data_IF_037651728397
#
_entry.id   IF_037651728397
#
_cell.length_a   1.000
_cell.length_b   1.000
_cell.length_c   1.000
_cell.angle_alpha   90.00
_cell.angle_beta   90.00
_cell.angle_gamma   90.00
#
_symmetry.space_group_name_H-M   'P 1'
#
loop_
_entity.id
_entity.type
_entity.pdbx_description
1 polymer ?
#
# COMPACT_ATOMS: atom_id res chain seq x y z
N UNK A 1 -5.18 -8.90 -14.56
CA UNK A 1 -6.46 -7.89 -14.21
C UNK A 1 -7.41 -8.67 -12.87
N UNK A 2 -7.50 -10.32 -12.88
CA UNK A 2 -8.48 -10.85 -11.85
C UNK A 2 -7.65 -10.28 -10.51
N UNK A 3 -6.90 -10.68 -10.19
CA UNK A 3 -6.26 -10.81 -8.89
C UNK A 3 -6.12 -8.85 -8.45
N UNK A 4 -6.07 -8.03 -9.45
CA UNK A 4 -5.98 -6.43 -8.63
C UNK A 4 -7.55 -6.18 -7.89
N UNK A 5 -8.43 -6.84 -8.87
CA UNK A 5 -10.11 -6.77 -8.76
C UNK A 5 -10.11 -7.35 -7.32
N UNK A 6 -9.68 -8.59 -7.02
CA UNK A 6 -10.00 -9.03 -5.89
C UNK A 6 -9.44 -8.71 -4.73
N UNK A 7 -7.89 -7.83 -5.38
CA UNK A 7 -7.19 -7.48 -4.11
C UNK A 7 -7.90 -6.17 -3.56
N UNK A 8 -8.50 -5.36 -4.24
CA UNK A 8 -9.30 -4.14 -3.90
C UNK A 8 -10.18 -4.31 -3.32
N UNK A 9 -11.14 -5.30 -3.97
CA UNK A 9 -12.68 -5.86 -2.90
C UNK A 9 -11.91 -6.31 -1.27
N UNK A 10 -10.79 -7.25 -1.27
CA UNK A 10 -10.34 -7.70 -0.36
C UNK A 10 -9.44 -6.39 0.73
N UNK A 11 -9.15 -5.35 0.47
CA UNK A 11 -8.59 -4.17 1.26
C UNK A 11 -9.40 -3.48 1.72
N UNK A 12 -10.63 -2.85 0.75
CA UNK A 12 -11.45 -2.46 0.74
C UNK A 12 -12.79 -2.68 2.09
N UNK A 13 -12.73 -4.06 2.29
CA UNK A 13 -13.78 -4.12 2.98
C UNK A 13 -13.25 -5.44 4.13
N UNK A 14 -11.66 -5.33 4.32
CA UNK A 14 -11.06 -6.08 5.32
C UNK A 14 -11.56 -7.57 5.36
N UNK A 15 -11.53 -8.62 3.99
CA UNK A 15 -11.83 -9.75 3.70
C UNK A 15 -10.38 -10.78 3.28
N UNK A 16 -10.42 -11.86 3.67
CA UNK A 16 -9.23 -12.41 2.67
C UNK A 16 -9.62 -12.79 1.13
N UNK A 17 -8.65 -12.92 0.50
CA UNK A 17 -8.92 -12.78 -1.26
C UNK A 17 -9.42 -13.85 -1.25
N UNK A 18 -10.25 -13.69 -2.33
CA UNK A 18 -11.12 -14.81 -2.84
C UNK A 18 -10.31 -15.85 -3.85
N UNK A 19 -9.14 -15.23 -4.50
CA UNK A 19 -8.50 -15.80 -5.43
C UNK A 19 -7.30 -16.28 -4.96
N UNK A 20 -7.34 -17.55 -5.21
CA UNK A 20 -5.80 -18.49 -4.51
C UNK A 20 -4.45 -17.58 -5.34
N UNK A 21 -3.72 -17.40 -4.20
CA UNK A 21 -2.60 -16.94 -5.00
C UNK A 21 -1.64 -17.76 -6.08
N UNK A 22 -1.69 -17.49 -7.45
CA UNK A 22 -0.64 -18.13 -8.09
C UNK A 22 0.38 -18.77 -7.24
N UNK A 23 0.61 -20.24 -7.69
CA UNK A 23 1.67 -20.97 -6.68
C UNK A 23 3.11 -20.60 -7.39
N UNK A 24 2.96 -20.38 -8.57
CA UNK A 24 4.19 -19.86 -9.53
C UNK A 24 5.29 -18.97 -8.80
N UNK A 25 6.25 -19.13 -8.90
CA UNK A 25 7.46 -18.25 -7.91
C UNK A 25 7.72 -17.08 -9.09
N UNK A 26 7.45 -16.06 -8.24
CA UNK A 26 7.76 -14.44 -8.70
C UNK A 26 8.89 -14.73 -9.18
N UNK A 27 9.05 -14.27 -10.64
CA UNK A 27 10.43 -14.76 -10.93
C UNK A 27 11.88 -13.09 -9.97
N UNK A 28 12.34 -14.05 -9.48
CA UNK A 28 12.98 -13.62 -9.06
C UNK A 28 13.69 -12.11 -9.39
N UNK A 29 13.34 -11.12 -8.64
CA UNK A 29 14.21 -9.96 -8.85
C UNK A 29 15.46 -9.81 -9.63
N UNK A 30 16.24 -10.42 -9.04
CA UNK A 30 17.83 -10.25 -10.17
C UNK A 30 17.85 -11.16 -11.59
N UNK A 31 16.20 -11.46 -11.58
CA UNK A 31 15.89 -12.16 -12.99
C UNK A 31 15.53 -11.08 -13.60
N UNK A 32 14.29 -10.25 -12.90
CA UNK A 32 13.49 -9.40 -14.01
C UNK A 32 14.63 -7.87 -14.50
N UNK A 33 15.51 -7.86 -13.59
CA UNK A 33 16.15 -6.57 -13.89
C UNK A 33 17.12 -6.57 -14.90
N UNK A 34 17.35 -8.29 -15.78
CA UNK A 34 18.05 -8.62 -16.92
C UNK A 34 17.10 -8.15 -18.25
N UNK A 35 15.95 -7.86 -17.79
CA UNK A 35 15.03 -7.95 -19.16
C UNK A 35 15.15 -6.83 -20.22
N UNK A 36 15.67 -7.12 -20.95
CA UNK A 36 15.90 -5.88 -22.19
C UNK A 36 14.91 -5.35 -22.61
N UNK A 37 13.71 -6.06 -22.50
CA UNK A 37 12.13 -5.41 -22.62
C UNK A 37 12.06 -4.26 -21.76
N UNK A 38 11.54 -3.10 -21.90
CA UNK A 38 11.59 -1.99 -20.78
C UNK A 38 10.07 -2.34 -20.42
N UNK A 39 9.01 -2.66 -21.33
CA UNK A 39 7.75 -3.14 -21.10
C UNK A 39 7.07 -4.42 -20.33
N UNK A 40 8.27 -5.58 -20.92
CA UNK A 40 7.79 -6.77 -19.77
C UNK A 40 8.62 -6.67 -18.87
N UNK A 41 9.40 -5.85 -18.59
CA UNK A 41 10.37 -5.79 -17.60
C UNK A 41 9.28 -4.81 -15.86
N UNK A 42 8.40 -3.64 -16.57
CA UNK A 42 8.16 -2.82 -15.86
C UNK A 42 6.77 -4.13 -15.47
N UNK A 43 6.08 -4.41 -16.59
CA UNK A 43 4.69 -5.61 -16.02
C UNK A 43 5.32 -6.69 -14.94
N UNK A 44 6.86 -7.17 -14.80
CA UNK A 44 7.13 -8.00 -14.09
C UNK A 44 6.99 -7.33 -12.38
N UNK A 45 7.92 -5.65 -12.61
CA UNK A 45 8.36 -5.22 -11.30
C UNK A 45 6.81 -5.25 -10.24
N UNK A 46 5.60 -4.59 -11.41
CA UNK A 46 4.27 -4.26 -11.07
C UNK A 46 3.40 -5.58 -10.22
N UNK A 47 4.21 -6.90 -11.37
CA UNK A 47 3.45 -8.20 -10.81
C UNK A 47 3.94 -8.69 -9.75
N UNK A 48 5.19 -8.27 -9.33
CA UNK A 48 5.86 -9.16 -7.87
C UNK A 48 5.16 -7.78 -6.58
N UNK A 49 4.87 -6.80 -6.64
CA UNK A 49 4.37 -6.02 -5.62
C UNK A 49 2.71 -6.16 -5.35
N UNK A 50 2.25 -6.64 -6.68
CA UNK A 50 0.62 -6.97 -6.42
C UNK A 50 0.93 -8.71 -6.02
N UNK A 51 1.57 -9.29 -6.07
CA UNK A 51 1.90 -11.06 -5.46
C UNK A 51 1.93 -10.41 -3.95
N UNK A 52 3.69 -9.59 -3.58
CA UNK A 52 3.29 -9.45 -2.12
C UNK A 52 2.23 -9.05 -1.54
N UNK A 53 1.63 -7.89 -2.14
CA UNK A 53 0.79 -7.51 -1.57
C UNK A 53 -0.32 -8.31 -0.90
N UNK A 54 -0.86 -9.27 -2.08
CA UNK A 54 -1.61 -10.36 -1.59
C UNK A 54 -1.39 -11.62 -0.79
N UNK A 55 0.02 -12.09 -0.72
CA UNK A 55 0.94 -12.44 0.40
C UNK A 55 0.62 -12.15 1.60
N UNK A 56 0.82 -11.15 1.77
CA UNK A 56 0.86 -10.13 3.01
C UNK A 56 -0.94 -10.22 3.63
N UNK A 57 -1.54 -10.06 2.87
CA UNK A 57 -3.24 -9.94 3.41
C UNK A 57 -4.03 -11.35 3.32
N UNK A 58 -3.12 -12.53 3.34
CA UNK A 58 -3.33 -13.77 3.70
C UNK A 58 -3.01 -13.92 4.98
N UNK A 59 -1.44 -13.35 4.82
CA UNK A 59 -0.96 -13.84 6.39
C UNK A 59 -1.92 -12.56 7.32
N UNK A 60 -1.97 -11.47 6.87
CA UNK A 60 -2.97 -10.87 8.36
C UNK A 60 -4.26 -11.73 8.56
N UNK A 61 -5.00 -12.45 7.53
CA UNK A 61 -6.26 -12.89 7.41
C UNK A 61 -5.97 -14.45 8.42
N UNK A 62 -4.65 -15.15 8.33
CA UNK A 62 -4.81 -16.40 9.23
C UNK A 62 -4.51 -15.83 10.66
N UNK A 63 -3.83 -15.13 11.17
CA UNK A 63 -4.04 -14.70 12.58
C UNK A 63 -5.05 -14.73 13.04
N UNK A 64 -6.14 -14.45 12.72
CA UNK A 64 -7.53 -14.44 13.39
C UNK A 64 -8.07 -15.72 13.95
N UNK A 65 -7.47 -16.58 13.55
CA UNK A 65 -7.56 -18.13 14.29
C UNK A 65 -6.44 -18.78 15.24
N UNK A 66 -7.17 -19.21 16.47
CA UNK A 66 -5.66 -19.72 17.08
C UNK A 66 -5.43 -20.80 17.06
N UNK A 67 -3.94 -20.66 17.15
CA UNK A 67 -2.77 -21.23 16.19
C UNK A 67 -2.31 -22.22 17.11
N UNK A 68 -1.43 -23.13 17.42
CA UNK A 68 -0.67 -23.78 18.16
C UNK A 68 0.64 -23.57 17.71
N UNK A 69 1.39 -23.46 18.83
CA UNK A 69 3.03 -22.66 18.95
C UNK A 69 3.82 -23.19 17.78
N UNK A 70 3.68 -24.33 17.13
CA UNK A 70 4.48 -25.02 15.69
C UNK A 70 4.14 -23.65 14.84
N UNK A 71 2.57 -23.38 14.71
CA UNK A 71 2.27 -22.42 13.37
C UNK A 71 2.51 -20.92 14.05
N UNK A 72 2.42 -20.27 14.83
CA UNK A 72 3.24 -19.28 15.51
C UNK A 72 4.57 -19.21 14.64
N UNK A 73 5.44 -20.23 14.75
CA UNK A 73 6.98 -20.03 14.22
C UNK A 73 6.89 -19.69 12.58
N UNK A 74 6.28 -21.08 12.14
CA UNK A 74 5.88 -20.57 10.98
C UNK A 74 5.14 -19.43 10.42
N UNK A 75 4.42 -18.79 10.80
CA UNK A 75 3.49 -17.68 10.68
C UNK A 75 4.76 -16.05 10.55
N UNK A 76 5.36 -16.70 11.67
CA UNK A 76 6.57 -16.05 11.77
C UNK A 76 7.71 -15.49 10.48
N UNK A 77 8.20 -16.56 10.23
CA UNK A 77 8.86 -16.76 9.42
C UNK A 77 8.53 -16.28 7.81
N UNK A 78 6.88 -16.74 7.70
CA UNK A 78 6.70 -16.33 6.65
C UNK A 78 5.95 -14.77 6.39
N UNK A 79 6.05 -14.03 7.99
CA UNK A 79 6.40 -12.75 8.00
C UNK A 79 7.25 -11.91 7.82
N UNK A 80 8.81 -12.23 8.13
CA UNK A 80 10.29 -12.24 7.96
C UNK A 80 10.48 -12.26 6.21
N UNK A 81 10.05 -13.29 5.70
CA UNK A 81 10.44 -13.55 3.88
C UNK A 81 9.65 -12.53 3.74
N UNK A 82 8.35 -12.35 4.07
CA UNK A 82 7.74 -11.31 2.81
C UNK A 82 8.17 -10.41 3.16
N UNK A 83 8.79 -9.54 4.29
CA UNK A 83 9.25 -8.21 4.75
C UNK A 83 10.43 -8.19 3.67
N UNK A 84 11.58 -9.00 4.04
CA UNK A 84 12.30 -9.46 3.03
C UNK A 84 12.24 -8.88 1.93
N UNK A 85 10.98 -9.64 1.11
CA UNK A 85 10.93 -9.60 -0.47
C UNK A 85 10.83 -8.08 -0.77
N UNK A 86 9.78 -7.69 0.04
CA UNK A 86 9.64 -6.13 -0.02
C UNK A 86 10.27 -5.16 0.03
N UNK A 87 11.72 -5.18 0.90
CA UNK A 87 12.47 -4.85 1.57
C UNK A 87 13.30 -5.12 -0.10
N UNK A 88 14.31 -5.97 -0.45
CA UNK A 88 14.71 -5.78 -1.89
C UNK A 88 13.42 -5.22 -2.55
N UNK A 89 12.09 -5.68 -3.08
CA UNK A 89 11.64 -4.84 -4.00
C UNK A 89 11.75 -3.34 -4.11
N UNK A 90 11.79 -2.70 -3.09
CA UNK A 90 12.02 -1.12 -2.77
C UNK A 90 13.63 -1.18 -3.19
N UNK A 91 14.39 -1.68 -2.86
CA UNK A 91 15.95 -1.53 -3.07
C UNK A 91 16.27 -2.04 -4.37
N UNK A 92 15.37 -2.53 -5.20
CA UNK A 92 16.05 -3.04 -6.78
C UNK A 92 14.98 -2.63 -7.57
N UNK A 93 14.32 -1.60 -7.14
CA UNK A 93 13.52 -1.30 -8.65
C UNK A 93 13.84 -0.05 -9.12
N UNK A 94 13.19 -0.61 -10.55
CA UNK A 94 14.48 0.66 -11.27
C UNK A 94 13.41 1.73 -11.85
N UNK A 95 14.46 2.58 -12.23
CA UNK A 95 13.94 3.83 -12.88
C UNK A 95 12.65 4.58 -12.72
N UNK A 96 12.42 3.77 -13.24
CA UNK A 96 10.76 3.81 -14.37
C UNK A 96 9.27 3.88 -12.69
N UNK A 97 9.95 3.29 -11.57
CA UNK A 97 9.57 3.07 -10.46
C UNK A 97 9.98 3.85 -9.29
N UNK A 98 11.05 4.88 -9.49
CA UNK A 98 11.55 5.82 -8.67
C UNK A 98 10.77 7.45 -8.51
N UNK A 99 10.80 7.76 -7.30
CA UNK A 99 9.93 9.15 -7.58
C UNK A 99 10.80 9.95 -8.72
N UNK A 100 10.30 10.56 -9.15
CA UNK A 100 10.89 12.21 -9.85
C UNK A 100 10.95 13.32 -9.14
N UNK A 101 9.91 13.10 -7.98
CA UNK A 101 9.72 14.41 -6.92
C UNK A 101 9.51 14.19 -5.84
N UNK A 102 10.19 13.90 -4.80
CA UNK A 102 9.49 13.73 -3.49
C UNK A 102 10.02 14.56 -2.37
N UNK A 103 8.89 15.04 -2.08
CA UNK A 103 9.05 15.95 -0.93
C UNK A 103 8.20 15.76 0.55
N UNK A 104 8.99 15.80 1.59
CA UNK A 104 8.54 15.58 2.96
C UNK A 104 7.16 16.79 3.42
N UNK A 105 5.85 15.91 3.35
CA UNK A 105 5.49 16.58 4.49
C UNK A 105 5.96 17.96 5.12
N UNK A 106 6.96 17.79 5.83
CA UNK A 106 7.43 18.53 6.84
C UNK A 106 7.93 19.78 5.84
N UNK A 107 8.36 19.81 4.56
CA UNK A 107 8.43 21.01 4.53
C UNK A 107 7.68 21.65 3.25
N UNK A 108 7.43 22.61 4.07
CA UNK A 108 6.23 23.85 4.12
C UNK A 108 6.59 24.36 2.91
N UNK A 109 7.55 24.64 2.52
CA UNK A 109 8.40 25.66 2.07
C UNK A 109 7.94 25.56 0.21
N UNK A 110 8.21 24.11 -0.05
CA UNK A 110 7.97 23.16 -1.49
C UNK A 110 6.56 22.61 -1.55
N UNK A 111 5.82 22.40 -0.39
CA UNK A 111 4.53 21.37 -0.56
C UNK A 111 3.44 22.09 0.49
N UNK A 112 3.30 23.65 -0.14
CA UNK A 112 2.52 24.51 0.22
C UNK A 112 1.01 23.94 1.02
N UNK A 113 0.33 23.92 1.72
CA UNK A 113 -0.83 23.28 2.05
C UNK A 113 -1.65 22.31 2.27
N UNK A 114 -0.33 21.40 1.74
CA UNK A 114 -0.95 19.82 2.16
C UNK A 114 -0.32 18.84 3.67
N UNK A 115 -0.69 18.23 3.93
CA UNK A 115 -0.37 17.50 4.96
C UNK A 115 -0.21 16.09 5.24
N UNK A 116 0.50 15.89 3.15
CA UNK A 116 1.03 14.65 3.15
C UNK A 116 2.06 15.19 1.61
N UNK A 117 3.10 14.05 1.86
CA UNK A 117 4.03 14.45 1.44
C UNK A 117 3.66 13.81 -0.35
N UNK A 118 4.38 15.06 -0.93
CA UNK A 118 4.32 15.21 -2.89
C UNK A 118 5.28 14.14 -3.17
N UNK A 119 5.07 13.00 -3.29
CA UNK A 119 5.42 11.81 -4.49
C UNK A 119 4.88 12.07 -5.72
N UNK A 120 5.32 12.22 -7.01
CA UNK A 120 5.20 12.07 -8.08
C UNK A 120 5.91 10.83 -8.87
N UNK A 121 5.52 10.21 -9.86
CA UNK A 121 6.31 9.37 -10.72
C UNK A 121 6.24 9.48 -12.26
N UNK A 122 7.28 9.11 -13.04
CA UNK A 122 7.33 9.23 -14.35
C UNK A 122 5.65 8.27 -15.00
N UNK A 123 5.49 7.71 -14.55
CA UNK A 123 4.33 6.84 -15.43
C UNK A 123 3.29 6.18 -13.97
N UNK A 124 2.29 5.61 -14.92
CA UNK A 124 0.72 5.00 -13.93
C UNK A 124 1.55 3.44 -13.32
N UNK A 125 2.53 2.94 -13.42
CA UNK A 125 2.89 1.45 -12.91
C UNK A 125 4.04 1.91 -11.83
N UNK A 126 4.68 3.43 -12.10
CA UNK A 126 5.52 3.70 -10.67
C UNK A 126 4.14 4.25 -9.92
N UNK A 127 3.68 4.76 -10.12
CA UNK A 127 2.32 5.38 -8.84
C UNK A 127 2.27 4.44 -8.15
N UNK A 128 1.12 3.44 -8.76
CA UNK A 128 0.45 1.89 -8.70
C UNK A 128 1.53 1.11 -7.91
N UNK A 129 2.35 1.00 -8.44
CA UNK A 129 3.40 0.34 -7.45
C UNK A 129 4.03 0.59 -6.47
N UNK A 130 3.78 1.58 -5.99
CA UNK A 130 4.72 1.97 -5.06
C UNK A 130 3.69 2.45 -4.10
N UNK A 131 2.38 2.89 -4.66
CA UNK A 131 1.25 2.76 -3.00
C UNK A 131 1.20 1.69 -2.64
N UNK A 132 0.89 0.72 -3.87
CA UNK A 132 0.96 -1.15 -3.26
C UNK A 132 1.89 -1.64 -2.41
N UNK A 133 2.74 -1.19 -2.98
CA UNK A 133 4.46 -1.11 -1.69
C UNK A 133 4.29 -0.82 -0.35
N UNK A 134 3.37 0.62 -0.13
CA UNK A 134 3.73 1.56 0.99
C UNK A 134 2.41 0.75 1.61
N UNK A 135 1.30 0.11 0.94
CA UNK A 135 0.07 -0.76 1.76
C UNK A 135 0.59 -1.96 2.01
N UNK A 136 1.03 -2.56 1.61
CA UNK A 136 1.62 -3.99 1.57
C UNK A 136 2.51 -3.75 2.83
N UNK A 137 3.38 -2.72 3.21
CA UNK A 137 4.16 -2.48 4.35
C UNK A 137 3.09 -2.04 5.46
N UNK A 138 2.37 -1.17 5.39
CA UNK A 138 1.36 -1.07 6.52
C UNK A 138 0.74 -2.08 7.30
N UNK A 139 0.07 -3.38 5.96
CA UNK A 139 -0.67 -4.11 6.31
C UNK A 139 0.45 -5.20 7.16
N UNK A 140 1.94 -5.80 7.18
CA UNK A 140 2.43 -6.42 7.50
C UNK A 140 2.83 -5.35 8.90
N UNK A 141 3.40 -3.97 8.92
CA UNK A 141 3.48 -3.46 10.12
C UNK A 141 2.48 -3.44 11.20
N UNK A 142 1.51 -3.75 10.92
CA UNK A 142 -0.09 -4.05 11.90
C UNK A 142 -0.24 -5.07 12.24
N UNK A 143 0.44 -6.21 11.78
CA UNK A 143 0.48 -7.51 12.14
C UNK A 143 2.00 -8.05 12.38
N UNK A 144 2.85 -6.91 12.73
CA UNK A 144 4.25 -7.24 12.94
C UNK A 144 4.25 -7.94 14.33
N UNK A 145 4.86 -9.53 14.25
CA UNK A 145 5.13 -10.58 15.32
C UNK A 145 6.04 -9.91 16.27
N UNK A 146 5.72 -10.08 17.53
CA UNK A 146 6.48 -9.35 19.14
C UNK A 146 7.90 -9.59 18.62
N UNK A 147 8.15 -11.02 18.44
CA UNK A 147 9.57 -11.81 18.65
C UNK A 147 10.53 -11.44 17.09
N UNK A 148 9.49 -10.97 16.49
CA UNK A 148 10.79 -10.20 15.08
C UNK A 148 11.26 -9.40 15.19
N UNK A 149 12.30 -9.51 15.33
CA UNK A 149 14.11 -8.53 15.30
C UNK A 149 14.03 -7.91 13.94
N UNK A 150 14.34 -6.61 13.68
CA UNK A 150 14.53 -5.63 12.56
C UNK A 150 15.37 -5.27 13.15
N UNK A 151 16.51 -4.90 11.99
CA UNK A 151 17.73 -4.26 11.48
C UNK A 151 17.14 -2.57 11.58
N UNK A 152 17.91 -2.00 12.07
CA UNK A 152 17.57 -0.44 12.26
C UNK A 152 15.98 0.28 12.28
N UNK A 153 16.04 -0.35 13.99
CA UNK A 153 14.36 -0.44 14.49
C UNK A 153 13.60 1.55 14.36
N UNK A 154 14.96 2.55 14.36
CA UNK A 154 14.44 3.89 14.00
C UNK A 154 14.21 4.43 12.73
N UNK A 155 14.33 3.18 11.53
CA UNK A 155 14.06 3.78 10.31
C UNK A 155 12.60 4.26 9.90
N UNK A 156 11.89 5.35 9.75
CA UNK A 156 10.79 5.48 8.94
C UNK A 156 9.90 4.95 8.23
N UNK A 157 10.69 3.56 7.87
CA UNK A 157 10.31 2.09 6.89
C UNK A 157 9.33 1.04 7.76
N UNK A 158 9.62 1.58 9.26
CA UNK A 158 8.65 0.55 10.01
C UNK A 158 8.00 1.79 11.00
N UNK A 159 7.36 2.92 10.29
CA UNK A 159 6.08 3.35 10.74
C UNK A 159 5.13 3.31 10.32
N UNK A 160 4.01 2.43 10.64
CA UNK A 160 2.47 2.52 9.88
C UNK A 160 2.42 3.81 9.25
N UNK A 161 2.47 4.79 10.70
CA UNK A 161 2.09 6.34 9.66
C UNK A 161 2.77 6.46 8.70
N UNK A 162 3.73 6.37 8.46
CA UNK A 162 4.43 6.84 7.61
C UNK A 162 4.56 6.58 6.49
N UNK A 163 3.93 4.88 5.91
CA UNK A 163 3.49 4.41 5.21
C UNK A 163 2.41 5.11 4.77
N UNK A 164 1.30 4.83 5.29
CA UNK A 164 -0.16 5.79 5.11
C UNK A 164 -0.58 7.05 5.12
N UNK A 165 1.02 7.75 5.55
CA UNK A 165 1.05 9.24 4.45
C UNK A 165 1.18 9.30 3.65
N UNK A 166 2.51 8.06 3.05
CA UNK A 166 2.75 7.72 1.64
C UNK A 166 1.82 7.25 0.64
N UNK A 167 0.77 6.67 1.20
CA UNK A 167 -0.15 5.90 0.33
C UNK A 167 -1.28 7.37 0.23
N UNK A 168 -1.48 8.28 1.08
CA UNK A 168 -2.45 9.56 0.84
C UNK A 168 -1.67 10.38 -0.16
N UNK A 169 -0.26 10.59 0.08
CA UNK A 169 0.48 11.61 -0.78
C UNK A 169 0.58 10.93 -2.01
N UNK A 170 0.37 9.76 -2.45
CA UNK A 170 0.46 9.13 -3.94
C UNK A 170 -0.81 9.49 -4.03
N UNK A 171 -1.62 9.21 -3.42
CA UNK A 171 -3.53 9.19 -4.29
C UNK A 171 -3.76 10.38 -4.48
N UNK A 172 -2.91 11.76 -3.64
CA UNK A 172 -3.75 12.74 -3.61
C UNK A 172 -2.89 13.75 -5.27
N UNK A 173 -1.72 13.22 -5.26
CA UNK A 173 -1.19 13.40 -6.78
C UNK A 173 -1.54 12.64 -8.20
N UNK A 174 -2.20 12.11 -8.21
CA UNK A 174 -3.00 11.07 -8.90
C UNK A 174 -4.21 11.67 -9.45
N UNK A 175 -3.84 12.31 -11.12
CA UNK A 175 -4.45 13.04 -11.57
C UNK A 175 -5.31 12.86 -13.24
N UNK A 176 -4.48 11.44 -13.21
CA UNK A 176 -5.19 10.66 -14.58
C UNK A 176 -5.94 9.72 -14.54
N UNK A 177 -6.96 9.59 -14.81
CA UNK A 177 -7.94 8.56 -15.26
C UNK A 177 -7.18 6.95 -15.70
N UNK A 178 -6.42 7.08 -16.22
CA UNK A 178 -5.82 5.70 -16.79
C UNK A 178 -5.02 5.21 -15.62
N UNK A 179 -4.57 5.83 -14.76
CA UNK A 179 -3.54 5.49 -13.60
C UNK A 179 -4.06 4.97 -12.29
N UNK A 180 -5.58 4.97 -12.27
CA UNK A 180 -6.55 4.51 -11.13
C UNK A 180 -7.05 2.68 -11.24
N UNK A 181 -6.48 2.09 -10.24
CA UNK A 181 -7.11 1.08 -9.93
C UNK A 181 -7.85 0.63 -9.29
N UNK A 182 -9.03 0.05 -8.74
CA UNK A 182 -9.83 -0.20 -7.63
C UNK A 182 -8.58 -0.85 -6.40
N UNK A 183 -7.80 -1.66 -6.31
CA UNK A 183 -6.78 -1.44 -5.54
C UNK A 183 -6.12 -0.44 -4.86
N UNK A 184 -5.81 0.34 -5.89
CA UNK A 184 -5.18 1.75 -5.45
C UNK A 184 -6.26 2.83 -4.46
N UNK A 185 -7.93 2.76 -4.85
CA UNK A 185 -8.63 3.70 -4.16
C UNK A 185 -8.77 2.90 -2.92
N UNK A 186 -9.14 1.13 -3.12
CA UNK A 186 -9.12 0.37 -1.47
C UNK A 186 -7.75 0.56 -0.60
N UNK A 187 -6.99 1.31 -1.19
CA UNK A 187 -5.47 1.23 0.07
C UNK A 187 -5.30 2.52 0.35
N UNK A 188 -5.86 3.87 -0.56
CA UNK A 188 -6.16 4.91 0.21
C UNK A 188 -7.45 4.85 1.31
N UNK A 189 -8.64 4.40 1.12
CA UNK A 189 -9.28 3.97 1.97
C UNK A 189 -8.64 3.28 3.54
N UNK A 190 -7.82 2.13 3.19
CA UNK A 190 -6.59 1.39 4.15
C UNK A 190 -6.31 2.49 5.07
N UNK A 191 -5.22 3.55 4.32
CA UNK A 191 -4.23 4.64 5.03
C UNK A 191 -4.90 5.29 5.47
N UNK A 192 -6.31 6.28 5.16
CA UNK A 192 -7.10 7.27 5.61
C UNK A 192 -7.56 6.86 7.09
N UNK A 193 -7.72 5.46 7.02
CA UNK A 193 -8.32 4.73 8.69
C UNK A 193 -7.09 5.15 9.91
N UNK A 194 -5.85 5.72 9.30
CA UNK A 194 -4.92 6.37 10.09
C UNK A 194 -4.92 7.56 10.71
N UNK A 195 -5.76 8.52 10.21
CA UNK A 195 -5.81 9.95 10.22
C UNK A 195 -6.46 10.28 11.53
N UNK A 196 -5.86 11.00 11.96
CA UNK A 196 -6.53 11.90 13.21
C UNK A 196 -6.61 13.49 13.40
N UNK A 197 -6.29 13.48 12.81
CA UNK A 197 -6.02 15.35 12.24
C UNK A 197 -7.33 15.92 11.25
N UNK A 198 -8.09 16.60 11.68
CA UNK A 198 -9.42 17.28 10.36
C UNK A 198 -8.57 17.74 9.49
N UNK A 199 -7.56 18.57 9.10
CA UNK A 199 -6.96 18.80 8.04
C UNK A 199 -6.56 17.80 6.71
N UNK A 200 -6.01 16.49 7.73
CA UNK A 200 -5.81 15.82 6.70
C UNK A 200 -7.04 14.78 6.11
N UNK A 201 -7.85 15.03 7.44
CA UNK A 201 -9.06 14.12 6.73
C UNK A 201 -9.97 14.73 5.66
N UNK A 202 -9.98 16.05 6.03
CA UNK A 202 -10.51 16.74 5.09
C UNK A 202 -10.03 16.94 3.41
N UNK A 203 -8.14 17.17 3.48
CA UNK A 203 -7.91 16.48 2.49
C UNK A 203 -8.15 15.37 1.68
N UNK A 204 -8.18 14.42 2.48
CA UNK A 204 -8.56 12.80 1.92
C UNK A 204 -9.81 13.07 1.63
N UNK A 205 -10.71 13.58 1.92
CA UNK A 205 -12.49 13.36 1.66
C UNK A 205 -12.66 13.87 -0.03
N UNK A 206 -11.71 15.47 0.03
CA UNK A 206 -11.68 16.01 -1.32
C UNK A 206 -10.91 15.26 -2.21
N UNK A 207 -10.21 14.41 -1.80
CA UNK A 207 -9.53 13.53 -3.02
C UNK A 207 -10.35 12.27 -3.48
N UNK A 208 -11.16 12.05 -2.60
CA UNK A 208 -11.74 10.73 -3.06
C UNK A 208 -13.44 11.28 -3.69
N UNK A 209 -13.77 12.60 -3.68
CA UNK A 209 -14.72 13.27 -4.44
C UNK A 209 -14.07 13.46 -6.13
N UNK A 210 -12.87 13.74 -5.64
CA UNK A 210 -12.25 14.33 -6.93
C UNK A 210 -12.18 12.87 -7.81
N UNK A 211 -11.54 11.49 -7.13
CA UNK A 211 -11.65 10.37 -8.00
C UNK A 211 -13.04 9.82 -8.27
N UNK A 212 -13.72 10.10 -7.54
CA UNK A 212 -15.11 9.94 -7.81
C UNK A 212 -16.02 10.84 -9.63
N UNK A 213 -15.59 11.94 -9.58
CA UNK A 213 -15.20 12.71 -10.60
C UNK A 213 -14.72 12.31 -11.98
N UNK A 214 -13.57 11.95 -11.70
CA UNK A 214 -12.33 11.42 -12.57
C UNK A 214 -12.68 9.57 -13.13
N UNK A 215 -13.04 9.27 -11.99
CA UNK A 215 -12.98 7.92 -12.29
C UNK A 215 -15.00 7.28 -12.55
N UNK A 216 -15.72 7.96 -12.28
CA UNK A 216 -17.93 7.61 -11.74
C UNK A 216 -17.64 6.42 -10.56
N UNK A 217 -16.48 5.88 -9.99
CA UNK A 217 -16.50 5.10 -8.59
C UNK A 217 -17.10 5.50 -7.89
N UNK A 218 -18.30 4.93 -6.73
CA UNK A 218 -18.77 5.40 -6.08
C UNK A 218 -18.68 4.68 -4.94
N UNK A 219 -17.87 6.00 -3.37
CA UNK A 219 -17.31 5.58 -2.58
C UNK A 219 -18.02 5.56 -1.01
N UNK A 220 -19.44 6.24 -1.00
CA UNK A 220 -20.02 6.84 -0.66
C UNK A 220 -20.24 6.14 0.60
N UNK A 221 -20.42 4.97 0.78
CA UNK A 221 -20.69 3.90 2.02
C UNK A 221 -19.40 3.64 2.18
N UNK A 222 -17.99 3.54 1.76
CA UNK A 222 -16.92 3.80 2.26
C UNK A 222 -16.64 4.41 3.14
N UNK A 223 -17.04 6.38 2.96
CA UNK A 223 -16.80 7.16 3.21
C UNK A 223 -17.25 7.60 4.59
N UNK A 224 -18.67 7.47 4.78
CA UNK A 224 -20.03 6.98 5.68
C UNK A 224 -18.92 6.61 6.99
N UNK A 225 -18.65 4.86 6.50
CA UNK A 225 -17.80 4.88 7.17
C UNK A 225 -16.66 5.25 8.24
N UNK A 226 -15.97 5.59 7.42
CA UNK A 226 -14.64 6.57 7.76
C UNK A 226 -14.62 7.57 8.80
N UNK A 227 -15.84 8.37 8.25
CA UNK A 227 -16.00 9.41 9.41
C UNK A 227 -16.47 8.84 10.19
N UNK A 228 -17.44 8.15 10.77
CA UNK A 228 -17.79 7.74 11.66
C UNK A 228 -16.85 6.89 12.57
N UNK A 229 -16.18 5.65 11.96
CA UNK A 229 -14.52 5.76 12.75
C UNK A 229 -13.34 6.65 13.38
N UNK A 230 -13.24 8.06 11.91
CA UNK A 230 -12.29 9.31 13.15
C UNK A 230 -13.17 9.58 13.96
N UNK A 231 -14.38 9.94 14.14
CA UNK A 231 -15.35 10.76 14.89
C UNK A 231 -15.01 9.80 16.03
N UNK A 232 -14.86 8.46 16.40
CA UNK A 232 -15.17 7.49 17.41
C UNK A 232 -13.37 7.83 18.14
N UNK A 233 -12.61 8.08 17.20
CA UNK A 233 -10.83 8.69 17.73
C UNK A 233 -10.84 9.64 18.62
N UNK A 234 -11.74 10.66 18.08
CA UNK A 234 -11.73 12.17 18.54
C UNK A 234 -12.64 12.14 20.32
N UNK A 235 -13.05 11.09 20.07
CA UNK A 235 -13.81 11.11 21.63
C UNK A 235 -12.90 10.33 22.67
N UNK A 236 -11.76 9.63 22.29
CA UNK A 236 -10.83 8.92 23.52
C UNK A 236 -9.66 9.47 23.74
#
# INVERSE_FOLDING_TARGET
>A
MFLRIDLGVALANDIPLRLSLPMLPVPSLSLICRTEDTYERVSHYAHVILWLCGKALTLCNQEATPHPLAASHEVMESWLQTFGELDQWYHLRPLEFQPIVEIDERDQTLNQGSEFPLLLFSNGAGTFSNQIYHTTMLLLLQRKPRTALLNHPQSPALSPLWHAHRICGIALNNDTRESWDPSLLASMLVAAKHMTHESQQQEILQAFDRIHVITGWDTGKYLTHLKEEWSFLDGM
#
